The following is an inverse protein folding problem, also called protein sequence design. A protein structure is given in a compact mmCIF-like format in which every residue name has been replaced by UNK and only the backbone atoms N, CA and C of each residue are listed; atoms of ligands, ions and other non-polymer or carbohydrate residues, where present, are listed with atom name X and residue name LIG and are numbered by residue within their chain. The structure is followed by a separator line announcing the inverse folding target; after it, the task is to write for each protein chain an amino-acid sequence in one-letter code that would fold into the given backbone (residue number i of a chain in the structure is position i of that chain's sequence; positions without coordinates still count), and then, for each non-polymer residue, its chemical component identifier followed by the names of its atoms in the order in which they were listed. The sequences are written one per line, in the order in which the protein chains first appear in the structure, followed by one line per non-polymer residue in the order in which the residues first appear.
data_IF_067095032161
#
_entry.id   IF_067095032161
#
_cell.length_a   1.000
_cell.length_b   1.000
_cell.length_c   1.000
_cell.angle_alpha   90.00
_cell.angle_beta   90.00
_cell.angle_gamma   90.00
#
_symmetry.space_group_name_H-M   'P 1'
#
loop_
_entity.id
_entity.type
_entity.pdbx_description
1 polymer ?
2 non-polymer ?
3 water ?
#
# COMPACT_ATOMS: atom_id res chain seq x y z
N UNK A 1 -11.02 -0.77 -28.10
CA UNK A 1 -10.47 0.37 -27.33
C UNK A 1 -11.03 0.37 -25.90
N UNK A 2 -11.18 -0.82 -25.32
CA UNK A 2 -11.71 -0.95 -23.96
C UNK A 2 -10.62 -1.03 -22.88
N UNK A 3 -10.99 -1.58 -21.72
CA UNK A 3 -10.07 -1.67 -20.59
C UNK A 3 -10.21 -3.00 -19.83
N UNK A 4 -9.95 -4.09 -20.53
CA UNK A 4 -10.07 -5.42 -19.95
C UNK A 4 -8.72 -5.81 -19.33
N UNK A 5 -8.74 -6.26 -18.07
CA UNK A 5 -7.48 -6.64 -17.45
C UNK A 5 -7.06 -8.07 -17.77
N UNK A 6 -5.75 -8.30 -17.73
CA UNK A 6 -5.18 -9.62 -17.97
C UNK A 6 -4.17 -9.83 -16.85
N UNK A 7 -3.87 -11.10 -16.51
CA UNK A 7 -2.88 -11.35 -15.45
C UNK A 7 -1.57 -10.56 -15.64
N UNK A 8 -1.27 -10.16 -16.87
CA UNK A 8 -0.05 -9.37 -17.13
C UNK A 8 -0.08 -8.04 -16.35
N UNK A 9 -1.27 -7.53 -16.05
CA UNK A 9 -1.39 -6.25 -15.31
C UNK A 9 -1.06 -6.34 -13.81
N UNK A 10 -0.82 -7.55 -13.31
CA UNK A 10 -0.44 -7.77 -11.93
C UNK A 10 -1.43 -7.28 -10.86
N UNK A 11 -2.73 -7.35 -11.16
CA UNK A 11 -3.74 -6.93 -10.18
C UNK A 11 -3.99 -8.08 -9.20
N UNK A 12 -3.97 -7.78 -7.90
CA UNK A 12 -4.19 -8.79 -6.88
C UNK A 12 -5.21 -8.30 -5.87
N UNK A 13 -5.84 -9.24 -5.16
CA UNK A 13 -6.85 -8.91 -4.16
C UNK A 13 -6.67 -9.72 -2.91
N UNK A 14 -7.02 -9.15 -1.76
CA UNK A 14 -6.93 -9.91 -0.54
C UNK A 14 -8.20 -10.74 -0.43
N UNK A 15 -8.10 -11.92 0.16
CA UNK A 15 -9.27 -12.78 0.34
C UNK A 15 -10.29 -12.01 1.18
N UNK A 16 -9.81 -11.26 2.16
CA UNK A 16 -10.66 -10.49 3.06
C UNK A 16 -11.41 -9.33 2.41
N UNK A 17 -11.08 -9.02 1.16
CA UNK A 17 -11.74 -7.91 0.46
C UNK A 17 -13.09 -8.29 -0.12
N UNK A 18 -13.09 -9.08 -1.19
CA UNK A 18 -14.34 -9.54 -1.77
C UNK A 18 -15.04 -10.47 -0.80
N UNK A 19 -14.31 -10.95 0.20
CA UNK A 19 -14.89 -11.83 1.21
C UNK A 19 -15.44 -11.11 2.43
N UNK A 20 -15.41 -9.77 2.43
CA UNK A 20 -15.94 -8.99 3.57
C UNK A 20 -17.45 -9.15 3.69
N UNK A 21 -17.90 -9.66 4.84
CA UNK A 21 -19.33 -9.91 5.08
C UNK A 21 -20.19 -8.69 5.35
N UNK A 22 -19.56 -7.55 5.54
CA UNK A 22 -20.31 -6.33 5.76
C UNK A 22 -20.61 -5.92 7.20
N UNK A 23 -19.95 -6.56 8.14
CA UNK A 23 -20.16 -6.26 9.55
C UNK A 23 -19.36 -5.01 9.89
N UNK A 24 -20.02 -3.97 10.40
CA UNK A 24 -19.34 -2.75 10.76
C UNK A 24 -19.60 -2.46 12.25
N UNK A 25 -19.08 -1.33 12.79
CA UNK A 25 -19.30 -1.16 14.23
C UNK A 25 -20.74 -0.95 14.65
N UNK A 26 -21.61 -0.66 13.70
CA UNK A 26 -23.02 -0.44 13.99
C UNK A 26 -23.97 -1.43 13.31
N UNK A 27 -23.46 -2.52 12.76
CA UNK A 27 -24.36 -3.44 12.10
C UNK A 27 -23.86 -4.85 11.84
N UNK A 28 -24.82 -5.77 11.72
CA UNK A 28 -24.49 -7.17 11.45
C UNK A 28 -24.11 -7.38 9.98
N UNK A 29 -23.65 -8.58 9.66
CA UNK A 29 -23.27 -8.90 8.30
C UNK A 29 -24.46 -8.90 7.36
N UNK A 30 -24.22 -8.51 6.11
CA UNK A 30 -25.27 -8.47 5.10
C UNK A 30 -25.04 -9.54 4.01
N UNK A 31 -23.88 -10.21 4.05
CA UNK A 31 -23.54 -11.23 3.08
C UNK A 31 -23.03 -12.50 3.77
N UNK A 32 -23.29 -13.65 3.15
CA UNK A 32 -22.80 -14.93 3.69
C UNK A 32 -21.29 -15.01 3.43
N UNK A 33 -20.61 -15.89 4.14
CA UNK A 33 -19.17 -16.04 3.94
C UNK A 33 -18.86 -16.68 2.59
N UNK A 34 -17.70 -16.33 2.03
CA UNK A 34 -17.25 -16.91 0.79
C UNK A 34 -16.17 -17.93 1.10
N UNK A 35 -16.19 -19.03 0.35
CA UNK A 35 -15.18 -20.05 0.50
C UNK A 35 -13.97 -19.54 -0.29
N UNK A 36 -12.78 -19.51 0.30
CA UNK A 36 -11.59 -18.99 -0.39
C UNK A 36 -11.40 -19.54 -1.81
N UNK A 37 -11.85 -20.76 -2.04
CA UNK A 37 -11.72 -21.36 -3.37
C UNK A 37 -12.62 -20.65 -4.40
N UNK A 38 -13.83 -20.27 -3.98
CA UNK A 38 -14.73 -19.57 -4.89
C UNK A 38 -14.20 -18.19 -5.21
N UNK A 39 -13.55 -17.55 -4.23
CA UNK A 39 -13.00 -16.22 -4.47
C UNK A 39 -11.90 -16.33 -5.48
N UNK A 40 -11.06 -17.36 -5.35
CA UNK A 40 -9.95 -17.54 -6.28
C UNK A 40 -10.48 -17.75 -7.69
N UNK A 41 -11.50 -18.58 -7.81
CA UNK A 41 -12.08 -18.86 -9.12
C UNK A 41 -12.75 -17.63 -9.72
N UNK A 42 -13.51 -16.90 -8.93
CA UNK A 42 -14.21 -15.70 -9.39
C UNK A 42 -13.26 -14.58 -9.83
N UNK A 43 -12.19 -14.38 -9.06
CA UNK A 43 -11.21 -13.34 -9.37
C UNK A 43 -10.44 -13.66 -10.65
N UNK A 44 -10.12 -14.94 -10.84
CA UNK A 44 -9.39 -15.38 -12.02
C UNK A 44 -10.20 -15.04 -13.25
N UNK A 45 -11.51 -15.26 -13.18
CA UNK A 45 -12.39 -14.98 -14.32
C UNK A 45 -12.45 -13.49 -14.65
N UNK A 46 -12.26 -12.64 -13.65
CA UNK A 46 -12.30 -11.20 -13.84
C UNK A 46 -11.00 -10.68 -14.43
N UNK A 47 -9.97 -11.52 -14.41
CA UNK A 47 -8.70 -11.10 -14.98
C UNK A 47 -7.60 -10.82 -13.97
N UNK A 48 -7.87 -11.12 -12.70
CA UNK A 48 -6.88 -10.91 -11.64
C UNK A 48 -5.64 -11.78 -11.82
N UNK A 49 -4.53 -11.32 -11.25
CA UNK A 49 -3.24 -12.01 -11.34
C UNK A 49 -2.99 -12.94 -10.14
N UNK A 50 -3.57 -12.59 -8.99
CA UNK A 50 -3.36 -13.40 -7.81
C UNK A 50 -4.13 -12.90 -6.62
N UNK A 51 -3.94 -13.57 -5.50
CA UNK A 51 -4.61 -13.23 -4.25
C UNK A 51 -3.61 -13.14 -3.09
N UNK A 52 -4.05 -12.58 -1.98
CA UNK A 52 -3.23 -12.47 -0.78
C UNK A 52 -4.10 -12.89 0.40
N UNK A 53 -3.48 -13.20 1.54
CA UNK A 53 -4.26 -13.63 2.69
C UNK A 53 -3.59 -13.35 4.02
N UNK A 54 -4.40 -13.38 5.08
CA UNK A 54 -3.90 -13.31 6.45
C UNK A 54 -4.01 -14.77 6.82
N UNK A 55 -3.17 -15.25 7.73
CA UNK A 55 -3.29 -16.65 8.14
C UNK A 55 -4.74 -17.01 8.45
N UNK A 56 -5.35 -16.23 9.33
CA UNK A 56 -6.72 -16.45 9.77
C UNK A 56 -7.80 -16.39 8.68
N UNK A 57 -7.44 -15.94 7.47
CA UNK A 57 -8.40 -15.90 6.38
C UNK A 57 -8.48 -17.29 5.75
N UNK A 58 -7.33 -17.95 5.69
CA UNK A 58 -7.19 -19.25 5.04
C UNK A 58 -7.47 -20.41 5.98
N UNK A 59 -6.86 -20.39 7.15
CA UNK A 59 -7.05 -21.45 8.13
C UNK A 59 -7.73 -20.90 9.39
N UNK A 60 -9.01 -21.26 9.62
CA UNK A 60 -9.72 -20.71 10.79
C UNK A 60 -8.91 -20.77 12.07
N UNK A 61 -9.06 -19.74 12.90
CA UNK A 61 -8.34 -19.68 14.14
C UNK A 61 -8.64 -20.89 15.01
N UNK A 62 -7.59 -21.47 15.57
CA UNK A 62 -7.74 -22.64 16.43
C UNK A 62 -7.86 -23.95 15.69
N UNK A 63 -7.55 -23.96 14.40
CA UNK A 63 -7.63 -25.19 13.61
C UNK A 63 -6.52 -26.18 13.96
N UNK A 64 -6.82 -27.47 13.87
CA UNK A 64 -5.85 -28.52 14.14
C UNK A 64 -4.87 -28.60 12.99
N UNK A 65 -3.66 -29.11 13.24
CA UNK A 65 -2.65 -29.23 12.19
C UNK A 65 -3.14 -29.99 10.97
N UNK A 66 -4.09 -30.91 11.16
CA UNK A 66 -4.61 -31.68 10.03
C UNK A 66 -5.64 -30.85 9.27
N UNK A 67 -6.62 -30.30 9.98
CA UNK A 67 -7.63 -29.45 9.35
C UNK A 67 -6.91 -28.37 8.54
N UNK A 68 -5.86 -27.82 9.15
CA UNK A 68 -5.03 -26.79 8.55
C UNK A 68 -4.52 -27.28 7.21
N UNK A 69 -4.02 -28.51 7.21
CA UNK A 69 -3.48 -29.12 6.00
C UNK A 69 -4.55 -29.26 4.92
N UNK A 70 -5.76 -29.64 5.30
CA UNK A 70 -6.86 -29.81 4.36
C UNK A 70 -7.19 -28.47 3.70
N UNK A 71 -7.19 -27.42 4.51
CA UNK A 71 -7.48 -26.07 4.03
C UNK A 71 -6.45 -25.59 3.01
N UNK A 72 -5.18 -25.83 3.32
CA UNK A 72 -4.10 -25.41 2.45
C UNK A 72 -4.16 -26.17 1.13
N UNK A 73 -4.39 -27.47 1.22
CA UNK A 73 -4.46 -28.32 0.04
C UNK A 73 -5.55 -27.88 -0.93
N UNK A 74 -6.75 -27.66 -0.41
CA UNK A 74 -7.87 -27.20 -1.23
C UNK A 74 -7.52 -25.89 -1.91
N UNK A 75 -6.88 -25.00 -1.15
CA UNK A 75 -6.49 -23.67 -1.64
C UNK A 75 -5.51 -23.80 -2.79
N UNK A 76 -4.55 -24.70 -2.60
CA UNK A 76 -3.53 -25.02 -3.58
C UNK A 76 -4.12 -25.53 -4.88
N UNK A 77 -5.06 -26.46 -4.78
CA UNK A 77 -5.69 -27.01 -5.97
C UNK A 77 -6.34 -25.90 -6.79
N UNK A 78 -7.01 -24.97 -6.12
CA UNK A 78 -7.67 -23.85 -6.79
C UNK A 78 -6.66 -22.95 -7.51
N UNK A 79 -5.51 -22.73 -6.89
CA UNK A 79 -4.47 -21.91 -7.49
C UNK A 79 -3.97 -22.63 -8.72
N UNK A 80 -3.87 -23.96 -8.61
CA UNK A 80 -3.39 -24.76 -9.72
C UNK A 80 -4.37 -24.77 -10.89
N UNK A 81 -5.66 -24.89 -10.58
CA UNK A 81 -6.67 -24.94 -11.63
C UNK A 81 -6.86 -23.61 -12.34
N UNK A 82 -6.47 -22.51 -11.70
CA UNK A 82 -6.68 -21.17 -12.28
C UNK A 82 -5.42 -20.42 -12.72
N UNK A 83 -4.25 -20.86 -12.26
CA UNK A 83 -3.04 -20.17 -12.61
C UNK A 83 -2.80 -18.92 -11.76
N UNK A 84 -3.60 -18.75 -10.71
CA UNK A 84 -3.46 -17.61 -9.82
C UNK A 84 -2.26 -17.80 -8.91
N UNK A 85 -1.55 -16.70 -8.66
CA UNK A 85 -0.37 -16.70 -7.79
C UNK A 85 -0.71 -16.05 -6.44
N UNK A 86 0.19 -16.19 -5.48
CA UNK A 86 0.05 -15.58 -4.15
C UNK A 86 1.31 -14.76 -3.85
N UNK A 87 1.37 -13.49 -4.33
CA UNK A 87 2.59 -12.69 -4.16
C UNK A 87 2.86 -12.10 -2.77
N UNK A 88 1.84 -12.09 -1.92
CA UNK A 88 2.00 -11.51 -0.60
C UNK A 88 1.12 -12.22 0.41
N UNK A 89 1.57 -12.23 1.66
CA UNK A 89 0.83 -12.85 2.75
C UNK A 89 1.07 -11.98 3.96
N UNK A 90 0.19 -12.10 4.95
CA UNK A 90 0.34 -11.31 6.17
C UNK A 90 -0.26 -12.06 7.35
N UNK A 91 -0.09 -11.51 8.55
CA UNK A 91 -0.61 -12.16 9.77
C UNK A 91 -1.76 -11.39 10.36
N UNK A 92 -2.72 -12.11 10.93
CA UNK A 92 -3.80 -11.41 11.62
C UNK A 92 -3.42 -11.27 13.08
N UNK A 93 -2.97 -10.09 13.46
CA UNK A 93 -2.59 -9.80 14.85
C UNK A 93 -3.52 -8.71 15.40
N UNK A 94 -4.77 -8.72 14.96
CA UNK A 94 -5.71 -7.69 15.41
C UNK A 94 -7.12 -8.16 15.78
N UNK A 95 -7.58 -9.26 15.21
CA UNK A 95 -8.95 -9.72 15.47
C UNK A 95 -9.23 -10.35 16.82
N UNK A 96 -8.46 -11.35 17.19
CA UNK A 96 -8.72 -12.04 18.44
C UNK A 96 -8.54 -11.13 19.65
N UNK A 97 -9.42 -11.26 20.65
CA UNK A 97 -9.35 -10.45 21.86
C UNK A 97 -7.99 -10.41 22.56
N UNK A 98 -7.19 -11.45 22.37
CA UNK A 98 -5.88 -11.49 23.00
C UNK A 98 -4.98 -10.35 22.51
N UNK A 99 -5.23 -9.85 21.30
CA UNK A 99 -4.42 -8.75 20.74
C UNK A 99 -5.04 -7.37 20.98
N UNK A 100 -5.94 -7.27 21.96
CA UNK A 100 -6.62 -6.01 22.26
C UNK A 100 -5.72 -4.84 22.59
N UNK A 101 -4.51 -5.13 23.06
CA UNK A 101 -3.54 -4.07 23.36
C UNK A 101 -2.33 -4.16 22.44
N UNK A 102 -2.46 -4.94 21.36
CA UNK A 102 -1.37 -5.10 20.42
C UNK A 102 -0.85 -6.52 20.30
N UNK A 103 0.07 -6.70 19.37
CA UNK A 103 0.69 -8.00 19.15
C UNK A 103 2.15 -7.84 19.53
N UNK A 104 2.93 -7.21 18.66
CA UNK A 104 4.35 -6.99 18.94
C UNK A 104 4.63 -5.99 20.07
N UNK A 105 3.68 -5.09 20.36
CA UNK A 105 3.88 -4.08 21.41
C UNK A 105 2.87 -4.15 22.55
N UNK A 106 2.25 -5.32 22.74
CA UNK A 106 1.31 -5.52 23.84
C UNK A 106 2.10 -5.35 25.13
N UNK A 107 1.50 -4.77 26.18
CA UNK A 107 2.20 -4.57 27.43
C UNK A 107 2.52 -5.92 28.04
N UNK A 108 1.68 -6.90 27.79
CA UNK A 108 1.92 -8.24 28.30
C UNK A 108 2.98 -8.96 27.46
N UNK A 109 4.08 -9.34 28.09
CA UNK A 109 5.19 -10.01 27.42
C UNK A 109 4.80 -11.35 26.81
N UNK A 110 3.98 -12.11 27.52
CA UNK A 110 3.58 -13.41 27.00
C UNK A 110 2.77 -13.26 25.72
N UNK A 111 2.03 -12.16 25.59
CA UNK A 111 1.27 -11.91 24.38
C UNK A 111 2.22 -11.61 23.22
N UNK A 112 3.27 -10.85 23.51
CA UNK A 112 4.25 -10.48 22.50
C UNK A 112 4.93 -11.72 21.92
N UNK A 113 5.33 -12.65 22.80
CA UNK A 113 5.96 -13.89 22.37
C UNK A 113 5.01 -14.71 21.49
N UNK A 114 3.74 -14.77 21.89
CA UNK A 114 2.73 -15.50 21.13
C UNK A 114 2.53 -14.87 19.75
N UNK A 115 2.55 -13.54 19.71
CA UNK A 115 2.40 -12.82 18.44
C UNK A 115 3.53 -13.20 17.47
N UNK A 116 4.75 -13.26 17.96
CA UNK A 116 5.90 -13.63 17.14
C UNK A 116 5.82 -15.06 16.61
N UNK A 117 5.36 -15.99 17.45
CA UNK A 117 5.26 -17.38 17.04
C UNK A 117 4.22 -17.58 15.92
N UNK A 118 3.08 -16.91 16.06
CA UNK A 118 1.97 -16.96 15.12
C UNK A 118 2.44 -16.40 13.78
N UNK A 119 3.27 -15.37 13.82
CA UNK A 119 3.76 -14.78 12.59
C UNK A 119 4.75 -15.71 11.90
N UNK A 120 5.70 -16.23 12.69
CA UNK A 120 6.73 -17.12 12.15
C UNK A 120 6.11 -18.33 11.45
N UNK A 121 5.09 -18.91 12.08
CA UNK A 121 4.38 -20.04 11.53
C UNK A 121 3.77 -19.69 10.15
N UNK A 122 3.21 -18.50 10.01
CA UNK A 122 2.62 -18.12 8.73
C UNK A 122 3.66 -17.73 7.69
N UNK A 123 4.84 -17.31 8.13
CA UNK A 123 5.91 -16.98 7.20
C UNK A 123 6.32 -18.25 6.46
N UNK A 124 6.43 -19.36 7.20
CA UNK A 124 6.78 -20.64 6.57
C UNK A 124 5.76 -20.96 5.47
N UNK A 125 4.47 -20.83 5.80
CA UNK A 125 3.40 -21.12 4.84
C UNK A 125 3.44 -20.18 3.65
N UNK A 126 3.73 -18.89 3.88
CA UNK A 126 3.78 -17.93 2.79
C UNK A 126 4.87 -18.27 1.78
N UNK A 127 6.01 -18.77 2.27
CA UNK A 127 7.11 -19.14 1.40
C UNK A 127 6.69 -20.36 0.57
N UNK A 128 6.02 -21.29 1.24
CA UNK A 128 5.53 -22.52 0.63
C UNK A 128 4.62 -22.22 -0.55
N UNK A 129 3.80 -21.19 -0.43
CA UNK A 129 2.87 -20.78 -1.48
C UNK A 129 3.49 -19.85 -2.53
N UNK A 130 4.76 -19.48 -2.37
CA UNK A 130 5.43 -18.64 -3.33
C UNK A 130 5.43 -17.13 -3.11
N UNK A 131 5.00 -16.69 -1.93
CA UNK A 131 4.96 -15.26 -1.63
C UNK A 131 6.36 -14.65 -1.62
N UNK A 132 6.48 -13.43 -2.16
CA UNK A 132 7.75 -12.72 -2.22
C UNK A 132 7.81 -11.61 -1.17
N UNK A 133 6.64 -11.15 -0.73
CA UNK A 133 6.56 -10.09 0.25
C UNK A 133 5.68 -10.48 1.42
N UNK A 134 6.10 -10.15 2.63
CA UNK A 134 5.33 -10.45 3.83
C UNK A 134 4.99 -9.11 4.47
N UNK A 135 3.70 -8.78 4.53
CA UNK A 135 3.26 -7.51 5.08
C UNK A 135 2.96 -7.58 6.56
N UNK A 136 3.20 -6.47 7.24
CA UNK A 136 2.93 -6.36 8.65
C UNK A 136 2.15 -5.09 8.91
N UNK A 137 0.88 -5.23 9.30
CA UNK A 137 0.05 -4.07 9.66
C UNK A 137 -0.25 -4.15 11.17
N UNK A 138 0.42 -3.32 11.96
CA UNK A 138 0.22 -3.35 13.40
C UNK A 138 -1.01 -2.56 13.78
N UNK A 139 -2.16 -3.12 13.41
CA UNK A 139 -3.43 -2.47 13.69
C UNK A 139 -3.75 -2.21 15.16
N UNK A 140 -3.24 -3.06 16.06
CA UNK A 140 -3.50 -2.90 17.49
C UNK A 140 -2.32 -2.28 18.24
N UNK A 141 -1.27 -1.88 17.53
CA UNK A 141 -0.11 -1.28 18.19
C UNK A 141 -0.38 0.21 18.38
N UNK A 142 -0.72 0.61 19.61
CA UNK A 142 -1.04 2.01 19.86
C UNK A 142 -1.75 2.23 21.18
N UNK A 143 -2.63 3.23 21.24
CA UNK A 143 -3.33 3.50 22.49
C UNK A 143 -4.45 4.51 22.34
N UNK A 144 -5.36 4.51 23.32
CA UNK A 144 -6.46 5.47 23.38
C UNK A 144 -6.13 6.56 24.42
N UNK A 145 -5.21 6.25 25.34
CA UNK A 145 -4.78 7.17 26.40
C UNK A 145 -3.26 7.32 26.54
N UNK A 146 -2.81 8.46 27.06
CA UNK A 146 -1.38 8.73 27.17
C UNK A 146 -0.48 7.90 28.08
N UNK A 147 -0.98 7.43 29.23
CA UNK A 147 -0.14 6.67 30.14
C UNK A 147 -0.14 5.18 29.91
N UNK A 148 -1.00 4.71 29.00
CA UNK A 148 -1.12 3.28 28.69
C UNK A 148 0.05 2.71 27.89
N UNK A 149 0.79 3.58 27.21
CA UNK A 149 1.88 3.12 26.37
C UNK A 149 3.04 4.10 26.41
N UNK A 150 4.24 3.60 26.76
CA UNK A 150 5.42 4.42 26.76
C UNK A 150 5.94 4.17 25.37
N UNK A 151 5.90 5.18 24.50
CA UNK A 151 6.27 4.97 23.12
C UNK A 151 7.71 4.58 22.85
N UNK A 152 8.65 5.07 23.67
CA UNK A 152 10.03 4.67 23.47
C UNK A 152 10.18 3.16 23.72
N UNK A 153 9.62 2.68 24.82
CA UNK A 153 9.69 1.25 25.12
C UNK A 153 8.96 0.46 24.04
N UNK A 154 7.82 0.96 23.59
CA UNK A 154 7.06 0.29 22.55
C UNK A 154 7.87 0.15 21.25
N UNK A 155 8.60 1.19 20.89
CA UNK A 155 9.43 1.15 19.68
C UNK A 155 10.58 0.16 19.86
N UNK A 156 11.08 0.00 21.09
CA UNK A 156 12.13 -0.98 21.35
C UNK A 156 11.55 -2.38 21.11
N UNK A 157 10.32 -2.60 21.58
CA UNK A 157 9.66 -3.89 21.42
C UNK A 157 9.36 -4.15 19.95
N UNK A 158 8.96 -3.10 19.24
CA UNK A 158 8.64 -3.20 17.81
C UNK A 158 9.91 -3.58 17.03
N UNK A 159 11.02 -2.92 17.34
CA UNK A 159 12.30 -3.20 16.68
C UNK A 159 12.76 -4.62 17.02
N UNK A 160 12.61 -5.01 18.28
CA UNK A 160 13.02 -6.33 18.69
C UNK A 160 12.27 -7.38 17.88
N UNK A 161 10.96 -7.20 17.73
CA UNK A 161 10.15 -8.15 16.97
C UNK A 161 10.62 -8.26 15.52
N UNK A 162 10.75 -7.12 14.84
CA UNK A 162 11.19 -7.13 13.45
C UNK A 162 12.59 -7.69 13.25
N UNK A 163 13.51 -7.41 14.18
CA UNK A 163 14.87 -7.95 14.08
C UNK A 163 14.83 -9.48 14.19
N UNK A 164 14.03 -10.01 15.11
CA UNK A 164 13.89 -11.45 15.28
C UNK A 164 13.32 -12.11 14.03
N UNK A 165 12.37 -11.46 13.37
CA UNK A 165 11.80 -12.03 12.15
C UNK A 165 12.86 -12.01 11.06
N UNK A 166 13.70 -10.98 11.07
CA UNK A 166 14.76 -10.87 10.08
C UNK A 166 15.83 -11.92 10.32
N UNK A 167 16.05 -12.25 11.58
CA UNK A 167 17.04 -13.28 11.95
C UNK A 167 16.53 -14.65 11.52
N UNK A 168 15.22 -14.82 11.54
CA UNK A 168 14.58 -16.07 11.17
C UNK A 168 14.63 -16.34 9.67
N UNK A 169 14.16 -15.39 8.87
CA UNK A 169 14.17 -15.60 7.42
C UNK A 169 15.58 -15.80 6.89
N UNK A 170 16.54 -15.04 7.42
CA UNK A 170 17.90 -15.17 6.95
C UNK A 170 18.53 -16.51 7.37
N UNK A 171 18.12 -17.06 8.51
CA UNK A 171 18.64 -18.35 8.95
C UNK A 171 17.96 -19.53 8.24
N UNK A 172 16.74 -19.33 7.76
CA UNK A 172 16.03 -20.38 7.04
C UNK A 172 16.39 -20.29 5.57
N UNK A 173 17.02 -19.19 5.20
CA UNK A 173 17.41 -19.00 3.81
C UNK A 173 16.24 -18.68 2.91
N UNK A 174 15.25 -17.99 3.45
CA UNK A 174 14.07 -17.63 2.65
C UNK A 174 14.35 -16.38 1.83
N UNK A 175 13.71 -16.32 0.67
CA UNK A 175 13.82 -15.18 -0.22
C UNK A 175 12.51 -14.43 -0.11
N UNK A 176 12.32 -13.79 1.03
CA UNK A 176 11.12 -13.04 1.31
C UNK A 176 11.52 -11.75 2.02
N UNK A 177 10.91 -10.64 1.63
CA UNK A 177 11.18 -9.35 2.25
C UNK A 177 9.93 -8.86 2.97
N UNK A 178 10.12 -8.03 3.99
CA UNK A 178 9.02 -7.50 4.76
C UNK A 178 8.61 -6.12 4.28
N UNK A 179 7.33 -5.79 4.51
CA UNK A 179 6.82 -4.48 4.16
C UNK A 179 5.89 -4.04 5.28
N UNK A 180 6.24 -2.92 5.89
CA UNK A 180 5.44 -2.38 6.98
C UNK A 180 4.35 -1.50 6.39
N UNK A 181 3.13 -1.71 6.87
CA UNK A 181 1.98 -0.94 6.42
C UNK A 181 1.54 0.03 7.51
N UNK A 182 1.73 1.34 7.28
CA UNK A 182 1.33 2.34 8.28
C UNK A 182 -0.15 2.68 8.21
N UNK A 183 -0.67 3.23 9.29
CA UNK A 183 -2.06 3.68 9.38
C UNK A 183 -2.07 4.61 10.57
N UNK A 184 -2.68 5.80 10.43
CA UNK A 184 -2.61 6.75 11.55
C UNK A 184 -3.50 6.42 12.74
N UNK A 185 -4.68 5.87 12.50
CA UNK A 185 -5.59 5.54 13.58
C UNK A 185 -6.63 4.53 13.09
N UNK A 186 -7.42 4.00 14.01
CA UNK A 186 -8.48 3.04 13.73
C UNK A 186 -7.94 1.64 13.41
N UNK A 187 -8.02 0.69 14.37
CA UNK A 187 -8.97 0.64 15.49
C UNK A 187 -8.49 1.33 16.77
N UNK A 188 -7.18 1.58 16.92
CA UNK A 188 -6.67 2.25 18.11
C UNK A 188 -6.81 3.77 17.94
N UNK A 189 -6.86 4.49 19.04
CA UNK A 189 -7.00 5.94 19.00
C UNK A 189 -5.89 6.60 18.20
N UNK A 190 -4.70 6.06 18.37
CA UNK A 190 -3.50 6.51 17.65
C UNK A 190 -2.67 5.26 17.47
N UNK A 191 -2.21 5.03 16.25
CA UNK A 191 -1.42 3.84 15.94
C UNK A 191 0.05 4.21 15.78
N UNK A 192 0.96 3.34 16.23
CA UNK A 192 2.39 3.60 16.10
C UNK A 192 2.83 3.47 14.63
N UNK A 193 3.79 4.30 14.21
CA UNK A 193 4.28 4.32 12.82
C UNK A 193 3.07 4.73 11.98
N UNK A 194 2.48 5.89 12.31
CA UNK A 194 1.25 6.36 11.65
C UNK A 194 1.25 6.67 10.16
N UNK A 195 2.40 7.00 9.58
CA UNK A 195 2.44 7.32 8.15
C UNK A 195 3.66 6.67 7.50
N UNK A 196 3.72 6.74 6.18
CA UNK A 196 4.85 6.22 5.41
C UNK A 196 6.19 6.76 5.92
N UNK A 197 6.21 8.02 6.32
CA UNK A 197 7.45 8.60 6.81
C UNK A 197 7.96 7.99 8.11
N UNK A 198 7.06 7.78 9.07
CA UNK A 198 7.40 7.21 10.35
C UNK A 198 7.91 5.78 10.18
N UNK A 199 7.30 5.06 9.23
CA UNK A 199 7.69 3.68 8.94
C UNK A 199 9.09 3.66 8.31
N UNK A 200 9.33 4.56 7.36
CA UNK A 200 10.63 4.64 6.69
C UNK A 200 11.75 4.97 7.68
N UNK A 201 11.49 5.88 8.60
CA UNK A 201 12.50 6.28 9.58
C UNK A 201 12.77 5.12 10.53
N UNK A 202 11.72 4.37 10.87
CA UNK A 202 11.85 3.23 11.79
C UNK A 202 12.76 2.13 11.20
N UNK A 203 12.55 1.84 9.93
CA UNK A 203 13.31 0.82 9.23
C UNK A 203 14.82 1.03 9.28
N UNK A 204 15.23 2.29 9.25
CA UNK A 204 16.66 2.62 9.27
C UNK A 204 17.31 2.35 10.62
N UNK A 205 16.50 1.95 11.60
CA UNK A 205 17.02 1.64 12.94
C UNK A 205 17.02 0.14 13.20
N UNK A 206 16.63 -0.63 12.19
CA UNK A 206 16.62 -2.09 12.31
C UNK A 206 18.02 -2.65 12.02
N UNK A 207 18.31 -3.86 12.48
CA UNK A 207 19.64 -4.45 12.29
C UNK A 207 19.98 -4.68 10.83
N UNK A 208 19.01 -5.20 10.09
CA UNK A 208 19.21 -5.48 8.66
C UNK A 208 18.20 -4.66 7.86
N UNK A 209 18.41 -3.34 7.72
CA UNK A 209 17.42 -2.52 6.99
C UNK A 209 17.03 -2.98 5.58
N UNK A 210 17.93 -3.69 4.90
CA UNK A 210 17.67 -4.09 3.53
C UNK A 210 16.49 -5.04 3.32
N UNK A 211 16.11 -5.73 4.38
CA UNK A 211 14.99 -6.68 4.32
C UNK A 211 13.64 -6.01 4.48
N UNK A 212 13.60 -4.72 4.78
CA UNK A 212 12.32 -4.07 5.04
C UNK A 212 12.00 -2.86 4.17
N UNK A 213 10.74 -2.79 3.74
CA UNK A 213 10.25 -1.68 2.95
C UNK A 213 8.88 -1.29 3.47
N UNK A 214 8.13 -0.53 2.69
CA UNK A 214 6.80 -0.13 3.13
C UNK A 214 5.73 -0.64 2.19
N UNK A 215 4.52 -0.74 2.71
CA UNK A 215 3.34 -1.16 1.95
C UNK A 215 2.30 -0.08 2.25
N UNK A 216 2.41 1.08 1.58
CA UNK A 216 1.49 2.19 1.82
C UNK A 216 0.10 1.91 1.27
N UNK A 217 -0.91 2.51 1.87
CA UNK A 217 -2.28 2.34 1.40
C UNK A 217 -2.87 3.72 1.13
N UNK A 218 -3.51 3.87 -0.02
CA UNK A 218 -4.08 5.15 -0.44
C UNK A 218 -4.89 5.81 0.66
N UNK A 219 -5.89 5.09 1.16
CA UNK A 219 -6.75 5.62 2.20
C UNK A 219 -6.10 5.98 3.53
N UNK A 220 -5.08 5.23 3.95
CA UNK A 220 -4.40 5.47 5.22
C UNK A 220 -3.73 6.83 5.28
N UNK A 221 -2.99 7.20 4.25
CA UNK A 221 -2.29 8.48 4.24
C UNK A 221 -3.31 9.58 4.15
N UNK A 222 -4.39 9.32 3.43
CA UNK A 222 -5.43 10.32 3.26
C UNK A 222 -6.22 10.56 4.54
N UNK A 223 -6.15 9.61 5.49
CA UNK A 223 -6.80 9.74 6.80
C UNK A 223 -6.06 10.75 7.67
N UNK A 224 -4.86 11.11 7.24
CA UNK A 224 -4.06 12.10 7.94
C UNK A 224 -3.99 13.35 7.06
N UNK A 225 -4.82 13.39 6.01
CA UNK A 225 -4.86 14.52 5.08
C UNK A 225 -3.60 14.71 4.25
N UNK A 226 -2.79 13.67 4.15
CA UNK A 226 -1.53 13.75 3.40
C UNK A 226 -1.70 13.45 1.91
N UNK A 227 -0.74 13.91 1.12
CA UNK A 227 -0.74 13.72 -0.32
C UNK A 227 -0.15 12.35 -0.59
N UNK A 228 -0.99 11.41 -1.01
CA UNK A 228 -0.51 10.03 -1.26
C UNK A 228 0.60 9.96 -2.32
N UNK A 229 0.37 10.49 -3.53
CA UNK A 229 1.46 10.45 -4.52
C UNK A 229 2.82 10.93 -3.98
N UNK A 230 2.84 12.01 -3.18
CA UNK A 230 4.07 12.53 -2.59
C UNK A 230 4.70 11.50 -1.65
N UNK A 231 3.88 10.84 -0.83
CA UNK A 231 4.41 9.84 0.09
C UNK A 231 5.07 8.69 -0.66
N UNK A 232 4.43 8.29 -1.76
CA UNK A 232 4.93 7.22 -2.61
C UNK A 232 6.24 7.63 -3.27
N UNK A 233 6.32 8.89 -3.70
CA UNK A 233 7.52 9.40 -4.33
C UNK A 233 8.71 9.31 -3.38
N UNK A 234 8.47 9.62 -2.11
CA UNK A 234 9.54 9.55 -1.11
C UNK A 234 9.94 8.10 -0.83
N UNK A 235 8.96 7.19 -0.85
CA UNK A 235 9.23 5.78 -0.64
C UNK A 235 10.04 5.22 -1.82
N UNK A 236 9.71 5.63 -3.04
CA UNK A 236 10.45 5.20 -4.23
C UNK A 236 11.85 5.79 -4.18
N UNK A 237 11.94 7.06 -3.77
CA UNK A 237 13.22 7.78 -3.67
C UNK A 237 14.18 7.03 -2.77
N UNK A 238 13.63 6.46 -1.69
CA UNK A 238 14.43 5.72 -0.73
C UNK A 238 14.63 4.26 -1.16
N UNK A 239 13.97 3.87 -2.26
CA UNK A 239 14.06 2.51 -2.76
C UNK A 239 13.34 1.50 -1.87
N UNK A 240 12.33 1.96 -1.14
CA UNK A 240 11.60 1.12 -0.20
C UNK A 240 10.16 0.75 -0.58
N UNK A 241 9.72 1.02 -1.81
CA UNK A 241 8.36 0.65 -2.18
C UNK A 241 8.29 -0.81 -2.64
N UNK A 242 8.12 -1.70 -1.67
CA UNK A 242 8.08 -3.14 -1.92
C UNK A 242 6.71 -3.66 -2.40
N UNK A 243 5.65 -2.95 -2.03
CA UNK A 243 4.28 -3.36 -2.32
C UNK A 243 3.40 -2.12 -2.19
N UNK A 244 2.16 -2.19 -2.65
CA UNK A 244 1.26 -1.05 -2.53
C UNK A 244 -0.20 -1.48 -2.47
N UNK A 245 -0.97 -0.81 -1.62
CA UNK A 245 -2.40 -1.11 -1.45
C UNK A 245 -3.24 0.02 -2.03
N UNK A 246 -4.10 -0.33 -2.96
CA UNK A 246 -4.93 0.64 -3.63
C UNK A 246 -6.39 0.55 -3.21
N UNK A 247 -7.01 1.72 -3.05
CA UNK A 247 -8.42 1.84 -2.69
C UNK A 247 -8.81 3.33 -2.74
N UNK A 248 -10.00 3.66 -2.22
CA UNK A 248 -10.48 5.02 -2.22
C UNK A 248 -10.90 5.50 -0.84
N UNK A 249 -10.76 6.80 -0.59
CA UNK A 249 -11.10 7.37 0.69
C UNK A 249 -11.58 8.79 0.42
N UNK A 250 -12.62 9.20 1.13
CA UNK A 250 -13.15 10.54 0.97
C UNK A 250 -12.75 11.40 2.14
N UNK A 251 -11.48 11.78 2.18
CA UNK A 251 -11.01 12.65 3.24
C UNK A 251 -10.70 12.05 4.60
N UNK A 252 -10.68 12.91 5.60
CA UNK A 252 -10.35 12.53 6.97
C UNK A 252 -11.60 12.09 7.72
N UNK A 253 -11.70 10.78 7.93
CA UNK A 253 -12.82 10.15 8.62
C UNK A 253 -12.43 8.68 8.73
N UNK A 254 -13.36 7.83 9.16
CA UNK A 254 -13.10 6.41 9.30
C UNK A 254 -12.57 5.86 7.97
N UNK A 255 -11.93 4.69 8.02
CA UNK A 255 -11.36 4.04 6.83
C UNK A 255 -12.48 3.42 6.00
N UNK A 256 -12.79 4.07 4.88
CA UNK A 256 -13.87 3.65 4.00
C UNK A 256 -13.61 2.42 3.15
N UNK A 257 -12.37 2.27 2.68
CA UNK A 257 -11.99 1.15 1.82
C UNK A 257 -12.85 1.10 0.57
N UNK A 258 -13.06 2.23 -0.10
CA UNK A 258 -13.86 2.23 -1.33
C UNK A 258 -13.02 1.61 -2.44
N UNK A 259 -13.65 1.22 -3.55
CA UNK A 259 -12.91 0.65 -4.66
C UNK A 259 -11.95 1.69 -5.24
N UNK A 260 -10.86 1.25 -5.86
CA UNK A 260 -9.87 2.17 -6.42
C UNK A 260 -10.49 3.02 -7.51
N UNK A 261 -10.18 4.32 -7.49
CA UNK A 261 -10.76 5.25 -8.45
C UNK A 261 -11.78 6.13 -7.72
N UNK A 262 -12.47 5.55 -6.75
CA UNK A 262 -13.44 6.30 -5.96
C UNK A 262 -12.65 7.13 -4.95
N UNK A 263 -13.30 8.08 -4.30
CA UNK A 263 -12.59 8.92 -3.35
C UNK A 263 -11.99 10.10 -4.09
N UNK A 264 -10.69 10.32 -3.88
CA UNK A 264 -9.98 11.42 -4.53
C UNK A 264 -9.49 10.98 -5.91
N UNK A 265 -10.26 11.29 -6.94
CA UNK A 265 -9.94 10.86 -8.29
C UNK A 265 -8.67 11.46 -8.86
N UNK A 266 -8.43 12.75 -8.62
CA UNK A 266 -7.22 13.37 -9.13
C UNK A 266 -5.96 12.76 -8.49
N UNK A 267 -6.02 12.43 -7.20
CA UNK A 267 -4.89 11.78 -6.52
C UNK A 267 -4.59 10.41 -7.15
N UNK A 268 -5.64 9.68 -7.54
CA UNK A 268 -5.49 8.38 -8.17
C UNK A 268 -4.76 8.51 -9.52
N UNK A 269 -5.07 9.57 -10.26
CA UNK A 269 -4.45 9.82 -11.55
C UNK A 269 -2.96 10.08 -11.39
N UNK A 270 -2.62 10.96 -10.43
CA UNK A 270 -1.23 11.29 -10.18
C UNK A 270 -0.48 10.11 -9.60
N UNK A 271 -1.21 9.21 -8.94
CA UNK A 271 -0.59 8.01 -8.38
C UNK A 271 -0.18 7.08 -9.51
N UNK A 272 -1.13 6.79 -10.41
CA UNK A 272 -0.87 5.91 -11.54
C UNK A 272 0.22 6.49 -12.43
N UNK A 273 0.20 7.81 -12.64
CA UNK A 273 1.22 8.49 -13.44
C UNK A 273 2.59 8.20 -12.85
N UNK A 274 2.71 8.34 -11.54
CA UNK A 274 3.97 8.09 -10.85
C UNK A 274 4.41 6.63 -10.89
N UNK A 275 3.52 5.70 -10.55
CA UNK A 275 3.87 4.27 -10.55
C UNK A 275 4.32 3.79 -11.93
N UNK A 276 3.62 4.23 -12.97
CA UNK A 276 3.98 3.83 -14.32
C UNK A 276 5.27 4.52 -14.78
N UNK A 277 5.45 5.79 -14.41
CA UNK A 277 6.66 6.52 -14.80
C UNK A 277 7.89 5.96 -14.13
N UNK A 278 7.73 5.63 -12.85
CA UNK A 278 8.84 5.13 -12.05
C UNK A 278 9.17 3.68 -12.38
N UNK A 279 8.30 3.04 -13.15
CA UNK A 279 8.53 1.65 -13.49
C UNK A 279 8.34 0.70 -12.31
N UNK A 280 7.34 0.95 -11.47
CA UNK A 280 7.05 0.07 -10.33
C UNK A 280 6.62 -1.25 -10.96
N UNK A 281 7.21 -2.36 -10.52
CA UNK A 281 6.89 -3.65 -11.11
C UNK A 281 6.23 -4.64 -10.15
N UNK A 282 5.98 -4.18 -8.94
CA UNK A 282 5.35 -5.02 -7.94
C UNK A 282 3.87 -5.17 -8.20
N UNK A 283 3.14 -5.90 -7.35
CA UNK A 283 1.71 -6.05 -7.58
C UNK A 283 0.90 -4.77 -7.34
N UNK A 284 -0.24 -4.69 -8.03
CA UNK A 284 -1.19 -3.60 -7.86
C UNK A 284 -2.29 -4.28 -7.04
N UNK A 285 -2.13 -4.24 -5.73
CA UNK A 285 -3.01 -4.90 -4.77
C UNK A 285 -4.14 -4.01 -4.30
N UNK A 286 -5.35 -4.57 -4.30
CA UNK A 286 -6.52 -3.83 -3.85
C UNK A 286 -6.96 -4.28 -2.47
N UNK A 287 -6.89 -3.36 -1.52
CA UNK A 287 -7.32 -3.64 -0.15
C UNK A 287 -8.56 -2.76 0.00
N UNK A 288 -9.72 -3.33 -0.34
CA UNK A 288 -10.96 -2.58 -0.32
C UNK A 288 -12.08 -3.46 0.21
N UNK A 289 -13.24 -2.84 0.34
CA UNK A 289 -14.42 -3.51 0.85
C UNK A 289 -15.63 -3.14 0.01
N UNK A 290 -16.24 -4.10 -0.69
CA UNK A 290 -17.44 -3.72 -1.43
C UNK A 290 -18.52 -3.30 -0.41
N UNK A 291 -19.15 -2.11 -0.59
CA UNK A 291 -20.00 -1.63 0.49
C UNK A 291 -21.04 -2.67 0.91
N UNK A 292 -21.47 -2.62 2.18
CA UNK A 292 -22.42 -3.62 2.68
C UNK A 292 -23.83 -3.57 2.05
N UNK A 293 -24.09 -2.53 1.26
CA UNK A 293 -25.35 -2.37 0.55
C UNK A 293 -25.48 -3.37 -0.60
N UNK A 294 -24.36 -3.93 -1.01
CA UNK A 294 -24.32 -4.81 -2.18
C UNK A 294 -24.49 -6.30 -1.92
N UNK A 295 -25.04 -7.00 -2.93
CA UNK A 295 -25.13 -8.44 -2.87
C UNK A 295 -23.89 -8.97 -3.62
N UNK A 296 -23.79 -10.28 -3.84
CA UNK A 296 -22.61 -10.81 -4.50
C UNK A 296 -22.34 -10.25 -5.89
N UNK A 297 -23.39 -10.04 -6.68
CA UNK A 297 -23.22 -9.45 -7.99
C UNK A 297 -22.50 -8.09 -7.84
N UNK A 298 -22.92 -7.34 -6.83
CA UNK A 298 -22.32 -6.05 -6.54
C UNK A 298 -20.87 -6.14 -6.08
N UNK A 299 -20.53 -7.23 -5.41
CA UNK A 299 -19.16 -7.45 -4.96
C UNK A 299 -18.22 -7.55 -6.17
N UNK A 300 -18.55 -8.42 -7.11
CA UNK A 300 -17.72 -8.63 -8.30
C UNK A 300 -17.67 -7.41 -9.20
N UNK A 301 -18.76 -6.64 -9.25
CA UNK A 301 -18.78 -5.44 -10.05
C UNK A 301 -17.81 -4.42 -9.42
N UNK A 302 -17.74 -4.43 -8.10
CA UNK A 302 -16.86 -3.52 -7.37
C UNK A 302 -15.39 -3.89 -7.60
N UNK A 303 -15.10 -5.20 -7.58
CA UNK A 303 -13.75 -5.70 -7.80
C UNK A 303 -13.31 -5.37 -9.24
N UNK A 304 -14.18 -5.60 -10.20
CA UNK A 304 -13.90 -5.31 -11.60
C UNK A 304 -13.64 -3.82 -11.80
N UNK A 305 -14.40 -2.98 -11.07
CA UNK A 305 -14.23 -1.54 -11.18
C UNK A 305 -12.86 -1.07 -10.75
N UNK A 306 -12.29 -1.73 -9.74
CA UNK A 306 -10.95 -1.40 -9.26
C UNK A 306 -9.95 -1.44 -10.40
N UNK A 307 -9.96 -2.55 -11.12
CA UNK A 307 -9.01 -2.75 -12.20
C UNK A 307 -9.32 -1.85 -13.39
N UNK A 308 -10.60 -1.69 -13.72
CA UNK A 308 -11.01 -0.85 -14.84
C UNK A 308 -10.49 0.57 -14.64
N UNK A 309 -10.70 1.11 -13.45
CA UNK A 309 -10.28 2.48 -13.14
C UNK A 309 -8.78 2.66 -13.24
N UNK A 310 -8.00 1.70 -12.78
CA UNK A 310 -6.55 1.78 -12.89
C UNK A 310 -6.13 1.80 -14.37
N UNK A 311 -6.78 0.98 -15.19
CA UNK A 311 -6.45 0.93 -16.63
C UNK A 311 -6.84 2.21 -17.37
N UNK A 312 -7.96 2.82 -17.03
CA UNK A 312 -8.36 4.07 -17.68
C UNK A 312 -7.33 5.18 -17.34
N UNK A 313 -6.99 5.31 -16.05
CA UNK A 313 -6.03 6.31 -15.56
C UNK A 313 -4.64 6.11 -16.18
N UNK A 314 -4.20 4.85 -16.31
CA UNK A 314 -2.92 4.54 -16.93
C UNK A 314 -2.89 5.10 -18.36
N UNK A 315 -4.00 4.94 -19.07
CA UNK A 315 -4.14 5.42 -20.43
C UNK A 315 -4.06 6.94 -20.48
N UNK A 316 -4.83 7.59 -19.61
CA UNK A 316 -4.88 9.05 -19.56
C UNK A 316 -3.55 9.65 -19.15
N UNK A 317 -2.86 9.01 -18.19
CA UNK A 317 -1.56 9.50 -17.72
C UNK A 317 -0.50 9.38 -18.82
N UNK A 318 -0.58 8.28 -19.57
CA UNK A 318 0.36 8.01 -20.66
C UNK A 318 0.16 9.02 -21.78
N UNK A 319 -1.10 9.33 -22.07
CA UNK A 319 -1.41 10.30 -23.12
C UNK A 319 -0.96 11.69 -22.69
N UNK A 320 -1.03 11.95 -21.39
CA UNK A 320 -0.60 13.22 -20.83
C UNK A 320 0.90 13.43 -21.06
N UNK A 321 1.71 12.46 -20.62
CA UNK A 321 3.16 12.55 -20.76
C UNK A 321 3.63 12.53 -22.22
N UNK A 322 2.88 11.85 -23.08
CA UNK A 322 3.24 11.74 -24.49
C UNK A 322 2.79 12.94 -25.34
N UNK A 323 1.94 13.80 -24.79
CA UNK A 323 1.46 14.97 -25.52
C UNK A 323 2.59 15.99 -25.69
N UNK A 324 2.99 16.30 -26.95
CA UNK A 324 4.07 17.28 -27.13
C UNK A 324 3.73 18.63 -26.51
N UNK A 325 2.45 18.96 -26.44
CA UNK A 325 2.03 20.25 -25.88
C UNK A 325 2.25 20.27 -24.37
N UNK A 326 2.19 19.08 -23.77
CA UNK A 326 2.43 18.94 -22.33
C UNK A 326 3.94 18.98 -22.11
N UNK A 327 4.70 18.35 -22.99
CA UNK A 327 6.15 18.37 -22.87
C UNK A 327 6.68 19.80 -22.92
N UNK A 328 6.10 20.63 -23.77
CA UNK A 328 6.54 22.02 -23.87
C UNK A 328 6.10 22.79 -22.63
N UNK A 329 4.93 22.45 -22.10
CA UNK A 329 4.42 23.10 -20.90
C UNK A 329 5.31 22.75 -19.71
N UNK A 330 5.82 21.52 -19.67
CA UNK A 330 6.69 21.11 -18.56
C UNK A 330 7.95 21.93 -18.59
N UNK A 331 8.44 22.24 -19.79
CA UNK A 331 9.64 23.06 -19.93
C UNK A 331 9.34 24.51 -19.59
N UNK A 332 8.14 24.97 -19.95
CA UNK A 332 7.75 26.34 -19.64
C UNK A 332 7.72 26.53 -18.11
N UNK A 333 7.38 25.46 -17.38
CA UNK A 333 7.29 25.47 -15.91
C UNK A 333 8.61 25.08 -15.27
N UNK A 334 9.63 24.86 -16.09
CA UNK A 334 10.97 24.50 -15.62
C UNK A 334 11.12 23.18 -14.87
N UNK A 335 10.35 22.17 -15.22
CA UNK A 335 10.52 20.85 -14.60
C UNK A 335 11.86 20.27 -15.04
N UNK A 336 12.34 20.68 -16.23
CA UNK A 336 13.63 20.22 -16.72
C UNK A 336 14.75 20.74 -15.82
N UNK A 337 14.60 21.96 -15.32
CA UNK A 337 15.61 22.55 -14.44
C UNK A 337 15.58 21.97 -13.03
N UNK A 338 14.41 21.55 -12.58
CA UNK A 338 14.30 20.97 -11.26
C UNK A 338 15.16 19.70 -11.23
N UNK A 339 15.29 19.04 -12.39
CA UNK A 339 16.06 17.80 -12.53
C UNK A 339 17.57 18.00 -12.64
N UNK A 340 18.00 19.24 -12.79
CA UNK A 340 19.43 19.53 -12.91
C UNK A 340 20.00 19.89 -11.55
N UNK A 341 21.24 19.44 -11.24
CA UNK A 341 21.83 19.77 -9.94
C UNK A 341 21.94 21.27 -9.70
N UNK A 342 21.70 21.67 -8.46
CA UNK A 342 21.79 23.06 -8.08
C UNK A 342 23.24 23.55 -8.16
N UNK A 343 24.17 22.70 -7.74
CA UNK A 343 25.57 23.08 -7.71
C UNK A 343 26.53 21.93 -7.96
N UNK A 344 26.56 21.43 -9.19
CA UNK A 344 27.48 20.35 -9.54
C UNK A 344 28.90 20.91 -9.56
N UNK A 345 29.00 22.23 -9.62
CA UNK A 345 30.28 22.94 -9.64
C UNK A 345 30.94 22.94 -8.25
N UNK A 346 30.17 22.63 -7.22
CA UNK A 346 30.72 22.55 -5.88
C UNK A 346 30.52 23.75 -4.99
N UNK A 347 30.76 23.52 -3.70
CA UNK A 347 30.62 24.56 -2.69
C UNK A 347 31.46 25.80 -2.97
N UNK A 348 32.76 25.62 -3.12
CA UNK A 348 33.64 26.76 -3.32
C UNK A 348 33.22 27.60 -4.51
N UNK A 349 32.88 26.94 -5.61
CA UNK A 349 32.46 27.63 -6.82
C UNK A 349 31.22 28.46 -6.52
N UNK A 350 30.27 27.86 -5.80
CA UNK A 350 29.03 28.55 -5.43
C UNK A 350 29.30 29.82 -4.61
N UNK A 351 30.20 29.71 -3.65
CA UNK A 351 30.57 30.83 -2.79
C UNK A 351 31.27 31.94 -3.56
N UNK A 352 31.96 31.56 -4.63
CA UNK A 352 32.68 32.54 -5.47
C UNK A 352 31.84 33.03 -6.66
N UNK A 353 30.63 32.52 -6.77
CA UNK A 353 29.74 32.87 -7.88
C UNK A 353 28.89 34.10 -7.58
N UNK A 354 29.33 35.27 -8.06
CA UNK A 354 28.59 36.52 -7.83
C UNK A 354 27.19 36.56 -8.46
N UNK A 355 26.96 35.75 -9.48
CA UNK A 355 25.66 35.72 -10.13
C UNK A 355 24.66 35.02 -9.22
N UNK A 356 25.16 34.35 -8.18
CA UNK A 356 24.29 33.63 -7.26
C UNK A 356 23.81 34.45 -6.08
N UNK A 357 24.35 35.64 -5.90
CA UNK A 357 23.94 36.46 -4.77
C UNK A 357 24.18 37.96 -4.96
N UNK A 358 25.45 38.35 -4.98
CA UNK A 358 25.80 39.76 -5.10
C UNK A 358 25.18 40.43 -6.30
N UNK A 359 25.24 39.77 -7.44
CA UNK A 359 24.69 40.30 -8.68
C UNK A 359 23.41 39.60 -9.12
N UNK A 360 22.75 38.91 -8.19
CA UNK A 360 21.51 38.20 -8.55
C UNK A 360 20.36 39.18 -8.59
N UNK A 361 19.66 39.23 -9.72
CA UNK A 361 18.53 40.14 -9.87
C UNK A 361 17.31 39.44 -9.31
N UNK A 362 17.05 39.62 -8.01
CA UNK A 362 15.93 38.96 -7.36
C UNK A 362 14.56 39.37 -7.89
N UNK A 363 14.46 40.62 -8.33
CA UNK A 363 13.18 41.12 -8.83
C UNK A 363 12.79 40.52 -10.17
N UNK A 364 13.77 40.35 -11.04
CA UNK A 364 13.53 39.75 -12.35
C UNK A 364 13.15 38.28 -12.18
N UNK A 365 13.84 37.58 -11.28
CA UNK A 365 13.55 36.19 -11.03
C UNK A 365 12.15 36.07 -10.45
N UNK A 366 11.83 36.96 -9.52
CA UNK A 366 10.53 36.97 -8.86
C UNK A 366 9.36 37.17 -9.83
N UNK A 367 9.55 38.01 -10.84
CA UNK A 367 8.49 38.29 -11.81
C UNK A 367 8.19 37.15 -12.77
N UNK A 368 9.03 36.13 -12.82
CA UNK A 368 8.77 35.00 -13.73
C UNK A 368 7.58 34.18 -13.28
N UNK A 369 6.62 33.99 -14.17
CA UNK A 369 5.47 33.16 -13.86
C UNK A 369 5.83 31.68 -13.95
N UNK A 370 5.27 30.84 -13.09
CA UNK A 370 5.61 29.41 -13.13
C UNK A 370 4.80 28.65 -14.17
N UNK A 371 3.72 29.26 -14.65
CA UNK A 371 2.81 28.64 -15.62
C UNK A 371 2.23 27.30 -15.13
N UNK A 372 2.02 27.15 -13.82
CA UNK A 372 1.49 25.90 -13.29
C UNK A 372 0.01 25.66 -13.58
N UNK A 373 -0.77 26.73 -13.72
CA UNK A 373 -2.20 26.58 -13.94
C UNK A 373 -2.52 26.07 -15.34
N UNK A 374 -1.74 26.50 -16.33
CA UNK A 374 -1.93 26.00 -17.69
C UNK A 374 -1.60 24.52 -17.75
N UNK A 375 -0.49 24.15 -17.12
CA UNK A 375 -0.06 22.77 -17.08
C UNK A 375 -1.12 21.91 -16.38
N UNK A 376 -1.65 22.39 -15.26
CA UNK A 376 -2.65 21.61 -14.54
C UNK A 376 -3.96 21.47 -15.31
N UNK A 377 -4.29 22.46 -16.13
CA UNK A 377 -5.52 22.37 -16.90
C UNK A 377 -5.32 21.36 -18.02
N UNK A 378 -4.10 21.24 -18.53
CA UNK A 378 -3.84 20.26 -19.59
C UNK A 378 -3.99 18.88 -18.96
N UNK A 379 -3.54 18.75 -17.72
CA UNK A 379 -3.64 17.49 -16.98
C UNK A 379 -5.12 17.14 -16.78
N UNK A 380 -5.92 18.15 -16.45
CA UNK A 380 -7.35 17.98 -16.27
C UNK A 380 -8.02 17.52 -17.58
N UNK A 381 -7.72 18.21 -18.69
CA UNK A 381 -8.30 17.88 -20.00
C UNK A 381 -8.02 16.45 -20.36
N UNK A 382 -6.78 16.03 -20.11
CA UNK A 382 -6.36 14.66 -20.42
C UNK A 382 -7.10 13.64 -19.58
N UNK A 383 -7.26 13.92 -18.29
CA UNK A 383 -7.96 13.01 -17.39
C UNK A 383 -9.41 12.82 -17.83
N UNK A 384 -10.05 13.91 -18.21
CA UNK A 384 -11.46 13.89 -18.62
C UNK A 384 -11.61 13.55 -20.10
N UNK A 385 -10.50 13.36 -20.79
CA UNK A 385 -10.57 13.03 -22.20
C UNK A 385 -11.17 14.18 -22.99
N UNK A 386 -10.90 15.39 -22.54
CA UNK A 386 -11.41 16.59 -23.18
C UNK A 386 -10.36 17.39 -23.93
N UNK A 387 -9.45 16.71 -24.62
CA UNK A 387 -8.42 17.42 -25.38
C UNK A 387 -8.89 17.83 -26.77
N UNK A 388 -9.42 19.05 -26.90
CA UNK A 388 -9.89 19.52 -28.19
C UNK A 388 -9.03 20.63 -28.78
#
# INVERSE_FOLDING_TARGET
MNYQPTPEDRFTFGLWTVGWQGRDPFGDATRRALDPVESVRRLAELGAHGVTFHDDDLIPFGSSDSEREEHVKRFRQALDDTGMKVPMATTNLFTHPVFKDGGFTANDRDVRRYALRKTIRNIDLAVELGAETYVAWGGREGAESGGAKDVRDALDRMKEAFDLLGEYVTSQGYDIRFAIEPKPNEPRGDILLPTVGHALAFIERLERPELYGVNPEVGHEQMAGLNFPHGIAQALWAGKLFHIDLNGQNGIKYDQDLRFGAGDLRAAFWLVDLLESAGYSGPRHFDFKPPRTEDFDGVWASAAGCMRNYLILKERAAAFRADPEVQEALRASRLDELARPTAADGLQALLDDRSAFEEFDVDAAAARGMAFERLDQLAMDHLLGARG
#
